data_IF_431591160176
#
_entry.id   IF_431591160176
#
_cell.length_a   1.000
_cell.length_b   1.000
_cell.length_c   1.000
_cell.angle_alpha   90.00
_cell.angle_beta   90.00
_cell.angle_gamma   90.00
#
_symmetry.space_group_name_H-M   'P 1'
#
loop_
_entity.id
_entity.type
_entity.pdbx_description
1 polymer ?
#
# COMPACT_ATOMS: atom_id res chain seq x y z
N UNK A 1 -26.55 12.77 -13.67
CA UNK A 1 -25.61 12.27 -12.19
C UNK A 1 -24.52 12.50 -12.97
N UNK A 2 -23.49 12.89 -12.62
CA UNK A 2 -21.67 12.55 -12.30
C UNK A 2 -21.94 10.80 -11.75
N UNK A 3 -21.99 10.13 -12.44
CA UNK A 3 -21.02 8.93 -11.93
C UNK A 3 -19.72 8.19 -11.05
N UNK A 4 -19.84 8.22 -10.25
CA UNK A 4 -18.15 7.69 -9.17
C UNK A 4 -18.08 6.80 -10.49
N UNK A 5 -16.37 7.33 -10.24
CA UNK A 5 -15.63 5.90 -11.29
C UNK A 5 -14.71 5.88 -9.85
N UNK A 6 -14.39 4.38 -9.41
CA UNK A 6 -13.50 3.83 -8.18
C UNK A 6 -11.80 3.67 -9.19
N UNK A 7 -10.92 3.94 -8.52
CA UNK A 7 -9.33 3.82 -8.79
C UNK A 7 -9.63 2.12 -9.72
N UNK A 8 -10.08 1.22 -9.26
CA UNK A 8 -9.95 -0.10 -9.72
C UNK A 8 -10.57 0.24 -11.40
N UNK A 9 -12.02 0.66 -11.76
CA UNK A 9 -12.57 1.27 -12.55
C UNK A 9 -11.68 1.83 -13.80
N UNK A 10 -11.26 2.99 -13.15
CA UNK A 10 -10.36 3.82 -13.89
C UNK A 10 -9.36 3.08 -14.36
N UNK A 11 -8.35 2.42 -13.23
CA UNK A 11 -7.18 1.48 -13.94
C UNK A 11 -7.69 0.59 -14.88
N UNK A 12 -8.76 -0.18 -14.35
CA UNK A 12 -9.22 -0.90 -15.79
C UNK A 12 -9.32 -0.65 -17.26
N UNK A 13 -9.99 0.64 -17.48
CA UNK A 13 -10.65 1.56 -18.50
C UNK A 13 -9.24 1.96 -18.96
N UNK A 14 -7.99 2.50 -18.21
CA UNK A 14 -6.87 2.88 -18.78
C UNK A 14 -6.26 1.73 -19.05
N UNK A 15 -6.33 0.56 -19.17
CA UNK A 15 -5.45 -0.17 -19.76
C UNK A 15 -5.86 -0.93 -20.79
N UNK A 16 -7.33 -0.80 -20.75
CA UNK A 16 -7.84 -1.11 -22.68
C UNK A 16 -6.99 -0.18 -23.30
N UNK A 17 -7.06 0.94 -23.01
CA UNK A 17 -6.23 1.90 -24.24
C UNK A 17 -4.66 1.33 -25.04
N UNK A 18 -4.05 0.46 -23.79
CA UNK A 18 -3.48 -0.25 -24.59
C UNK A 18 -2.85 -1.88 -24.94
N UNK A 19 -3.44 -1.94 -26.35
CA UNK A 19 -3.27 -3.46 -26.45
C UNK A 19 -2.57 -4.54 -26.41
N UNK A 20 -1.22 -4.14 -25.72
CA UNK A 20 0.08 -5.11 -25.39
C UNK A 20 -0.39 -5.15 -23.65
N UNK A 21 -0.81 -4.90 -23.07
CA UNK A 21 -0.59 -4.45 -21.66
C UNK A 21 -1.30 -6.09 -21.16
N UNK A 22 -0.28 -6.55 -20.31
CA UNK A 22 -0.15 -8.03 -19.82
C UNK A 22 -1.22 -7.77 -18.52
N UNK A 23 -1.37 -6.60 -17.83
CA UNK A 23 -1.94 -6.52 -16.91
C UNK A 23 -1.39 -6.82 -15.47
N UNK A 24 -0.30 -6.37 -15.31
CA UNK A 24 0.92 -7.17 -14.48
C UNK A 24 0.89 -5.49 -13.73
N UNK A 25 1.04 -4.38 -14.11
CA UNK A 25 1.07 -2.63 -13.31
C UNK A 25 -0.66 -2.49 -13.08
N UNK A 26 -1.96 -2.89 -13.45
CA UNK A 26 -2.87 -3.17 -12.71
C UNK A 26 -3.07 -4.05 -11.71
N UNK A 27 -2.30 -5.09 -11.78
CA UNK A 27 -2.23 -5.86 -10.67
C UNK A 27 -1.45 -5.13 -8.99
N UNK A 28 -0.78 -4.74 -9.77
CA UNK A 28 0.49 -3.91 -8.59
C UNK A 28 -0.14 -2.75 -8.26
N UNK A 29 -1.20 -1.73 -8.83
CA UNK A 29 -1.94 -0.52 -8.28
C UNK A 29 -2.74 -0.86 -8.08
N UNK A 30 -3.27 -2.06 -7.73
CA UNK A 30 -4.49 -2.26 -6.96
C UNK A 30 -3.84 -2.79 -5.58
N UNK A 31 -3.00 -3.85 -5.59
CA UNK A 31 -2.17 -4.48 -4.45
C UNK A 31 -2.15 -3.02 -3.37
N UNK A 32 -1.50 -1.58 -3.84
CA UNK A 32 -1.06 -0.94 -3.49
C UNK A 32 -2.35 -0.35 -2.87
N UNK A 33 -3.50 0.19 -3.77
CA UNK A 33 -4.74 0.18 -3.52
C UNK A 33 -5.35 -0.25 -1.73
N UNK A 34 -4.80 -1.31 -2.06
CA UNK A 34 -5.48 -2.49 -0.71
C UNK A 34 -4.57 -2.13 0.22
N UNK A 35 -3.45 -2.11 0.18
CA UNK A 35 -2.41 -1.97 1.39
C UNK A 35 -3.14 -0.33 2.09
N UNK A 36 -2.82 0.68 1.16
CA UNK A 36 -3.39 1.81 1.53
C UNK A 36 -4.99 1.87 2.21
N UNK A 37 -5.24 0.75 1.86
CA UNK A 37 -7.07 1.16 2.74
C UNK A 37 -6.88 0.23 4.14
N UNK A 38 -6.06 -0.87 4.20
CA UNK A 38 -5.57 -1.59 4.96
C UNK A 38 -5.04 -0.67 6.41
N UNK A 39 -3.71 0.02 5.89
CA UNK A 39 -3.87 1.28 6.61
C UNK A 39 -3.77 2.08 7.03
N UNK A 40 -4.75 2.95 5.86
CA UNK A 40 -5.77 4.12 6.67
C UNK A 40 -6.69 3.24 7.90
N UNK A 41 -7.57 2.32 7.63
CA UNK A 41 -8.35 1.17 8.42
C UNK A 41 -7.65 1.54 9.89
N UNK A 42 -6.10 1.31 9.90
CA UNK A 42 -5.10 1.42 11.59
C UNK A 42 -5.41 2.86 11.88
N UNK A 43 -4.71 3.40 11.08
CA UNK A 43 -4.57 4.76 11.42
C UNK A 43 -5.76 5.57 11.73
N UNK A 44 -7.45 5.66 11.38
CA UNK A 44 -8.84 5.76 11.87
C UNK A 44 -8.96 4.75 12.71
N UNK A 45 -8.05 3.97 13.91
CA UNK A 45 -8.35 3.14 15.04
C UNK A 45 -7.51 3.22 15.84
N UNK A 46 -6.25 4.34 15.30
CA UNK A 46 -4.96 4.42 16.11
C UNK A 46 -4.88 5.18 17.59
N UNK A 47 -6.52 5.81 17.70
CA UNK A 47 -6.65 6.64 19.07
C UNK A 47 -7.32 5.30 19.66
N UNK A 48 -7.97 4.30 19.40
CA UNK A 48 -8.54 3.13 20.19
C UNK A 48 -7.64 1.62 20.02
N UNK A 49 -6.89 1.56 19.68
CA UNK A 49 -6.08 0.46 19.34
C UNK A 49 -4.42 1.11 19.55
N UNK A 50 -3.73 0.14 20.39
CA UNK A 50 -2.17 0.49 20.79
C UNK A 50 -0.85 0.46 19.73
N UNK A 51 -1.01 0.89 18.81
CA UNK A 51 -0.54 1.34 17.66
C UNK A 51 0.06 2.76 17.53
N UNK A 52 -0.10 3.84 18.11
CA UNK A 52 0.07 4.89 18.60
C UNK A 52 1.67 4.74 19.30
N UNK A 53 2.79 5.75 19.19
CA UNK A 53 4.29 5.33 19.85
C UNK A 53 5.40 4.90 19.68
N UNK A 54 6.73 5.25 19.94
CA UNK A 54 7.78 4.46 19.15
C UNK A 54 7.79 3.23 19.12
N UNK A 55 8.66 2.45 18.19
CA UNK A 55 8.73 0.66 18.44
C UNK A 55 9.97 0.62 18.87
N UNK A 56 10.51 1.91 19.25
CA UNK A 56 12.06 1.68 20.12
C UNK A 56 12.74 0.84 19.36
N UNK A 57 12.78 1.35 18.05
CA UNK A 57 14.01 0.35 16.92
C UNK A 57 14.25 1.85 16.36
N UNK A 58 15.11 2.73 15.90
CA UNK A 58 15.96 3.72 14.99
C UNK A 58 16.32 3.28 13.35
N UNK A 59 15.75 3.80 12.44
CA UNK A 59 16.07 3.46 10.99
C UNK A 59 17.58 3.40 10.64
N UNK A 60 17.27 3.05 9.44
CA UNK A 60 18.77 3.26 9.15
C UNK A 60 19.16 4.77 8.39
N UNK A 61 18.27 5.34 8.85
CA UNK A 61 18.51 7.15 8.83
C UNK A 61 18.96 7.75 9.98
N UNK A 62 18.72 7.15 11.09
CA UNK A 62 19.10 7.96 12.30
C UNK A 62 17.74 8.14 12.95
N UNK A 63 16.36 7.36 12.84
CA UNK A 63 15.08 8.34 12.90
C UNK A 63 14.60 6.99 14.04
N UNK A 64 13.81 7.69 14.98
CA UNK A 64 13.06 6.85 16.32
C UNK A 64 12.17 6.73 15.09
N UNK A 65 11.67 5.33 15.06
CA UNK A 65 10.46 4.91 13.90
C UNK A 65 9.67 4.37 15.10
N UNK A 66 7.99 4.93 14.08
CA UNK A 66 6.30 4.89 15.09
C UNK A 66 6.01 3.00 14.74
N UNK A 67 5.52 2.81 15.63
CA UNK A 67 4.93 1.43 15.33
C UNK A 67 4.12 0.98 14.11
N UNK A 68 3.52 2.63 13.55
CA UNK A 68 2.69 2.51 12.51
C UNK A 68 3.25 2.50 11.49
N UNK A 69 4.78 3.22 11.48
CA UNK A 69 5.40 2.91 10.44
C UNK A 69 6.12 1.55 9.58
N UNK A 70 6.45 0.75 11.14
CA UNK A 70 6.40 -0.70 10.75
C UNK A 70 5.77 -1.59 10.66
N UNK A 71 3.84 -0.66 11.14
CA UNK A 71 2.98 -1.80 10.61
C UNK A 71 2.43 -1.20 9.12
N UNK A 72 2.71 -0.05 8.16
CA UNK A 72 2.72 0.59 7.09
C UNK A 72 3.38 -0.33 6.20
N UNK A 73 4.81 -0.60 6.39
CA UNK A 73 5.94 -1.44 5.49
C UNK A 73 5.36 -2.30 5.58
N UNK A 74 5.04 -3.42 6.78
CA UNK A 74 4.93 -4.70 6.57
C UNK A 74 3.52 -4.91 6.03
N UNK A 75 2.33 -4.00 6.01
CA UNK A 75 1.35 -4.32 4.89
C UNK A 75 1.40 -4.09 3.21
N UNK A 76 2.70 -2.57 3.33
CA UNK A 76 2.86 -3.10 1.67
C UNK A 76 3.53 -3.95 1.47
N UNK A 77 4.48 -4.58 2.12
CA UNK A 77 5.98 -5.73 1.46
C UNK A 77 4.51 -7.22 1.88
N UNK A 78 3.46 -7.06 2.22
CA UNK A 78 2.71 -8.21 1.89
C UNK A 78 1.97 -8.18 1.48
N UNK A 79 1.45 -6.85 0.88
CA UNK A 79 0.43 -6.92 -0.21
C UNK A 79 1.27 -6.77 -1.59
N UNK A 80 2.04 -6.42 -1.92
CA UNK A 80 3.06 -6.36 -2.94
C UNK A 80 3.65 -7.81 -3.68
N UNK A 81 3.83 -8.73 -2.33
CA UNK A 81 4.67 -10.03 -2.57
C UNK A 81 3.43 -10.96 -3.15
N UNK A 82 2.05 -10.42 -2.89
CA UNK A 82 0.98 -11.46 -3.20
C UNK A 82 0.26 -12.00 -4.66
N UNK A 83 0.90 -10.37 -5.51
CA UNK A 83 0.83 -10.17 -7.05
C UNK A 83 1.99 -11.46 -7.85
N UNK A 84 3.32 -11.35 -7.53
CA UNK A 84 4.11 -12.29 -8.20
C UNK A 84 4.49 -11.08 -9.10
N UNK A 85 4.36 -10.04 -8.80
CA UNK A 85 4.84 -9.05 -10.47
C UNK A 85 5.21 -7.73 -9.81
N UNK A 86 6.00 -8.05 -8.44
CA UNK A 86 6.81 -7.50 -7.80
C UNK A 86 8.28 -8.60 -7.62
N UNK A 87 9.20 -8.14 -8.24
CA UNK A 87 10.60 -8.68 -8.22
C UNK A 87 11.52 -8.54 -7.45
N UNK A 88 11.53 -7.11 -6.04
CA UNK A 88 11.95 -6.82 -5.56
C UNK A 88 11.32 -5.20 -4.65
N UNK A 89 11.49 -5.17 -3.08
CA UNK A 89 11.05 -3.54 -2.34
C UNK A 89 11.96 -3.13 -1.85
N UNK A 90 12.47 -2.13 -1.95
CA UNK A 90 12.84 -0.97 -1.44
C UNK A 90 12.22 -0.14 -0.33
N UNK A 91 12.67 -0.09 1.36
CA UNK A 91 11.72 0.38 2.26
C UNK A 91 12.81 1.62 2.44
N UNK A 92 12.05 2.36 3.26
CA UNK A 92 12.79 3.29 4.27
C UNK A 92 12.99 3.22 5.59
N UNK A 93 12.40 2.05 5.68
CA UNK A 93 11.94 1.08 7.03
C UNK A 93 12.77 0.33 7.14
#
# INVERSE_FOLDING_TARGET
>A
MNRIVTLDEFIIRRQKDFPFASGELTGLLRDIGVAAKIVNREVNKAGLVSILGKAGSENASGEDVQKLDLYANEKLIDCLKNSGECCGIASEE
#
